data_IF_891249147273
#
_entry.id   IF_891249147273
#
_cell.length_a   1.000
_cell.length_b   1.000
_cell.length_c   1.000
_cell.angle_alpha   90.00
_cell.angle_beta   90.00
_cell.angle_gamma   90.00
#
_symmetry.space_group_name_H-M   'P 1'
#
loop_
_entity.id
_entity.type
_entity.pdbx_description
1 polymer ?
#
# COMPACT_ATOMS: atom_id res chain seq x y z
N UNK A 1 10.91 -6.29 -0.96
CA UNK A 1 9.95 -6.67 -1.88
C UNK A 1 10.62 -7.14 -3.34
N UNK A 2 9.71 -7.44 -4.17
CA UNK A 2 10.33 -8.17 -5.49
C UNK A 2 9.83 -6.57 -6.63
N UNK A 3 9.46 -5.81 -6.33
CA UNK A 3 9.75 -4.62 -7.20
C UNK A 3 10.73 -3.44 -6.56
N UNK A 4 11.23 -2.51 -7.85
CA UNK A 4 11.92 -1.82 -7.31
C UNK A 4 11.38 -0.51 -6.78
N UNK A 5 12.03 0.77 -6.18
CA UNK A 5 11.51 1.80 -5.44
C UNK A 5 10.59 2.56 -6.70
N UNK A 6 10.08 3.35 -6.63
CA UNK A 6 9.33 4.28 -7.34
C UNK A 6 8.87 4.03 -8.50
N UNK A 7 8.19 2.96 -8.45
CA UNK A 7 7.82 1.98 -9.82
C UNK A 7 6.36 2.62 -10.35
N UNK A 8 5.38 2.77 -8.76
CA UNK A 8 4.00 2.46 -9.02
C UNK A 8 3.57 4.29 -8.85
N UNK A 9 2.68 4.34 -9.88
CA UNK A 9 1.82 5.72 -9.53
C UNK A 9 0.84 5.71 -8.89
N UNK A 10 -0.04 4.71 -8.43
CA UNK A 10 -0.77 4.12 -7.88
C UNK A 10 -1.19 2.80 -7.23
N UNK A 11 -1.78 2.44 -6.43
CA UNK A 11 -2.29 1.41 -6.06
C UNK A 11 -3.27 1.07 -5.20
N UNK A 12 -4.02 -0.17 -5.11
CA UNK A 12 -5.48 -0.28 -4.38
C UNK A 12 -5.13 -1.24 -3.89
N UNK A 13 -5.47 -1.32 -2.72
CA UNK A 13 -5.42 -1.85 -1.27
C UNK A 13 -7.11 -2.28 -1.01
N UNK A 14 -7.40 -3.63 -1.46
CA UNK A 14 -8.98 -3.73 -0.66
C UNK A 14 -9.10 -5.35 0.24
N UNK A 15 -9.94 -4.24 1.76
CA UNK A 15 -10.23 -5.75 2.60
C UNK A 15 -8.52 -6.25 2.88
N UNK A 16 -7.58 -5.17 2.74
CA UNK A 16 -6.38 -6.05 2.92
C UNK A 16 -5.96 -5.70 4.33
N UNK A 17 -5.53 -4.11 4.39
CA UNK A 17 -5.10 -3.74 5.29
C UNK A 17 -5.83 -3.62 7.00
N UNK A 18 -6.66 -4.00 7.15
CA UNK A 18 -7.22 -4.53 8.70
C UNK A 18 -6.95 -5.64 8.79
N UNK A 19 -5.97 -6.51 8.41
CA UNK A 19 -6.15 -7.79 8.43
C UNK A 19 -4.10 -8.28 9.13
N UNK A 20 -3.91 -7.11 8.77
CA UNK A 20 -2.43 -7.12 8.76
C UNK A 20 -1.88 -7.06 10.38
N UNK A 21 -0.52 -7.60 10.73
CA UNK A 21 -0.19 -7.63 12.25
C UNK A 21 0.06 -6.44 12.45
N UNK A 22 0.85 -5.96 11.68
CA UNK A 22 1.73 -4.31 12.19
C UNK A 22 1.62 -3.77 10.75
N UNK A 23 0.14 -2.78 10.55
CA UNK A 23 0.00 -2.12 9.18
C UNK A 23 0.75 -1.12 9.30
N UNK A 24 1.83 -0.38 9.75
CA UNK A 24 2.97 0.94 9.60
C UNK A 24 3.92 0.00 8.52
N UNK A 25 4.60 -1.18 9.20
CA UNK A 25 4.87 -1.71 8.17
C UNK A 25 5.41 -2.09 6.78
N UNK A 26 3.34 -2.59 6.53
CA UNK A 26 2.87 -2.75 4.72
C UNK A 26 2.68 -1.77 4.28
N UNK A 27 2.50 -0.39 4.94
CA UNK A 27 2.35 0.92 4.49
C UNK A 27 3.85 1.17 4.19
N UNK A 28 4.70 1.00 4.83
CA UNK A 28 6.36 1.19 4.62
C UNK A 28 6.72 0.91 3.20
N UNK A 29 6.42 -0.50 3.01
CA UNK A 29 6.75 -0.82 1.92
C UNK A 29 6.07 -0.71 0.91
N UNK A 30 4.86 -0.51 0.77
CA UNK A 30 3.74 0.12 -0.42
C UNK A 30 4.30 1.45 -0.59
N UNK A 31 5.16 2.27 0.44
CA UNK A 31 5.54 3.56 -0.03
C UNK A 31 6.68 3.24 -1.02
N UNK A 32 8.14 2.37 -0.74
CA UNK A 32 9.16 2.20 -1.30
C UNK A 32 8.54 2.13 -2.51
N UNK A 33 7.94 1.19 -3.16
CA UNK A 33 7.54 0.65 -4.36
C UNK A 33 6.66 2.14 -5.14
N UNK A 34 6.31 3.07 -4.64
CA UNK A 34 5.67 4.10 -5.13
C UNK A 34 6.28 5.30 -6.00
N UNK A 35 5.95 6.07 -6.92
CA UNK A 35 6.50 7.18 -7.27
C UNK A 35 6.42 8.38 -5.69
N UNK A 36 7.47 9.19 -5.95
CA UNK A 36 7.11 10.63 -4.98
C UNK A 36 5.73 11.31 -5.62
N UNK A 37 4.58 11.40 -4.78
CA UNK A 37 3.28 12.14 -5.25
C UNK A 37 2.39 10.81 -5.62
N UNK A 38 2.75 9.49 -5.83
CA UNK A 38 1.57 8.66 -6.10
C UNK A 38 0.61 8.42 -5.33
N UNK A 39 -0.62 7.54 -5.60
CA UNK A 39 -1.34 7.91 -5.00
C UNK A 39 -1.35 6.39 -4.14
N UNK A 40 -2.36 5.92 -3.17
CA UNK A 40 -2.99 4.63 -2.53
C UNK A 40 -4.10 4.78 -2.25
N UNK A 41 -5.42 4.01 -3.01
CA UNK A 41 -6.51 3.75 -2.78
C UNK A 41 -7.14 2.82 -1.63
N UNK A 42 -7.37 2.94 -0.38
CA UNK A 42 -7.56 1.62 0.46
C UNK A 42 -8.89 2.06 0.13
N UNK A 43 -9.66 0.44 0.04
CA UNK A 43 -11.25 0.48 0.15
C UNK A 43 -10.89 -0.84 1.38
N UNK A 44 -12.24 -0.58 2.31
CA UNK A 44 -12.56 -1.05 3.42
C UNK A 44 -13.89 -1.51 3.20
N UNK A 45 -14.64 -2.45 3.87
CA UNK A 45 -15.73 -2.76 4.60
C UNK A 45 -15.77 -3.12 5.43
N UNK A 46 -16.38 -2.06 5.78
CA UNK A 46 -17.20 -2.61 7.68
C UNK A 46 -18.49 -3.00 7.65
N UNK A 47 -18.58 -4.27 8.32
CA UNK A 47 -20.00 -5.05 9.07
C UNK A 47 -20.19 -3.86 9.81
#
# INVERSE_FOLDING_TARGET
MPFDDNTFNTALAINLMQVWPTPDAGLTEIRYVMKPGGTLAPRVTVY
#
